data_IF_030029337679
#
_entry.id   IF_030029337679
#
_cell.length_a   1.000
_cell.length_b   1.000
_cell.length_c   1.000
_cell.angle_alpha   90.00
_cell.angle_beta   90.00
_cell.angle_gamma   90.00
#
_symmetry.space_group_name_H-M   'P 1'
#
loop_
_entity.id
_entity.type
_entity.pdbx_description
1 polymer ?
#
# COMPACT_ATOMS: atom_id res chain seq x y z
N UNK A 1 -14.32 4.15 -1.98
CA UNK A 1 -12.63 3.85 -1.44
C UNK A 1 -12.81 4.10 -0.65
N UNK A 2 -12.07 2.52 0.03
CA UNK A 2 -12.06 2.36 1.18
C UNK A 2 -10.58 2.52 0.93
N UNK A 3 -9.95 3.32 2.17
CA UNK A 3 -8.31 3.88 1.92
C UNK A 3 -7.63 2.57 2.76
N UNK A 4 -7.53 1.66 2.87
CA UNK A 4 -6.04 0.42 3.40
C UNK A 4 -5.64 0.25 2.02
N UNK A 5 -4.32 0.25 2.96
CA UNK A 5 -3.08 0.37 1.57
C UNK A 5 -1.95 -0.50 1.74
N UNK A 6 -2.46 -1.40 3.33
CA UNK A 6 -2.05 -2.99 2.95
C UNK A 6 -2.96 -4.31 3.52
N UNK A 7 -2.83 -5.41 2.64
CA UNK A 7 -3.55 -6.12 2.98
C UNK A 7 -3.26 -7.41 3.88
N UNK A 8 -2.34 -7.45 4.61
CA UNK A 8 -1.97 -8.15 5.53
C UNK A 8 -0.72 -7.83 5.87
N UNK A 9 -0.36 -8.16 7.59
CA UNK A 9 0.91 -7.99 8.31
C UNK A 9 1.77 -9.18 7.94
N UNK A 10 2.93 -9.58 7.76
CA UNK A 10 3.45 -11.09 8.01
C UNK A 10 4.45 -10.92 9.25
N UNK A 11 5.09 -9.87 9.60
CA UNK A 11 5.74 -9.37 10.65
C UNK A 11 5.31 -8.26 11.71
N UNK A 12 5.10 -8.53 13.14
CA UNK A 12 4.75 -7.23 13.98
C UNK A 12 5.79 -7.34 15.13
N UNK A 13 6.88 -6.43 15.79
CA UNK A 13 7.26 -6.67 16.59
C UNK A 13 7.09 -5.40 17.29
N UNK A 14 6.07 -5.05 18.46
CA UNK A 14 5.57 -3.76 18.86
C UNK A 14 6.43 -2.31 19.43
N UNK A 15 6.10 -1.74 18.80
CA UNK A 15 7.34 -0.51 18.94
C UNK A 15 8.69 -0.64 18.26
N UNK A 16 8.91 -1.46 17.37
CA UNK A 16 10.44 -1.27 16.83
C UNK A 16 10.12 -1.85 15.40
N UNK A 17 9.65 -2.76 14.61
CA UNK A 17 9.28 -3.20 13.79
C UNK A 17 8.15 -3.97 13.22
N UNK A 18 7.47 -3.53 11.92
CA UNK A 18 6.33 -3.82 11.19
C UNK A 18 6.73 -4.49 9.71
N UNK A 19 5.89 -5.50 9.12
CA UNK A 19 6.18 -5.82 7.67
C UNK A 19 4.81 -6.09 7.06
N UNK A 20 3.95 -5.60 6.14
CA UNK A 20 3.03 -5.51 5.43
C UNK A 20 3.09 -5.83 4.14
N UNK A 21 2.54 -6.83 3.70
CA UNK A 21 2.05 -6.85 2.19
C UNK A 21 0.55 -6.02 1.74
N UNK A 22 1.17 -5.28 0.33
CA UNK A 22 -0.13 -4.98 -0.51
C UNK A 22 0.16 -5.33 -1.42
N UNK A 23 -0.97 -6.16 -2.16
CA UNK A 23 -0.90 -6.81 -3.35
C UNK A 23 -1.97 -5.79 -4.54
N UNK A 24 -0.81 -5.88 -5.72
CA UNK A 24 -0.80 -5.02 -6.67
C UNK A 24 -1.96 -5.54 -8.19
N UNK A 25 -2.75 -5.12 -8.31
CA UNK A 25 -3.63 -5.69 -9.31
C UNK A 25 -4.04 -4.54 -10.41
N UNK A 26 -3.87 -5.19 -11.44
CA UNK A 26 -4.62 -3.87 -13.07
C UNK A 26 -6.06 -3.50 -12.36
N UNK A 27 -6.95 -4.29 -11.79
CA UNK A 27 -8.30 -3.91 -11.44
C UNK A 27 -8.34 -2.66 -10.46
N UNK A 28 -7.10 -2.52 -10.07
CA UNK A 28 -6.84 -0.82 -8.84
C UNK A 28 -7.29 0.24 -9.60
N UNK A 29 -8.42 1.56 -9.56
CA UNK A 29 -8.56 2.21 -10.30
C UNK A 29 -7.67 3.46 -10.80
N UNK A 30 -6.62 3.35 -9.43
CA UNK A 30 -6.05 4.86 -9.57
C UNK A 30 -4.43 4.22 -10.51
N UNK A 31 -4.91 2.73 -10.92
CA UNK A 31 -3.40 2.51 -12.04
C UNK A 31 -3.55 2.40 -13.49
N UNK A 32 -5.45 2.83 -13.81
CA UNK A 32 -5.64 3.31 -14.83
C UNK A 32 -5.60 5.17 -15.48
N UNK A 33 -5.39 6.02 -14.16
CA UNK A 33 -5.19 7.12 -14.21
C UNK A 33 -3.50 7.26 -13.83
N UNK A 34 -2.56 6.50 -13.72
CA UNK A 34 -1.26 6.89 -13.22
C UNK A 34 -0.57 5.54 -13.98
N UNK A 35 -0.05 5.77 -15.28
CA UNK A 35 -0.57 6.46 -16.36
C UNK A 35 -1.12 5.65 -17.10
N UNK A 36 -2.19 6.78 -18.28
CA UNK A 36 -3.04 5.95 -19.16
C UNK A 36 -1.75 5.24 -20.00
N UNK A 37 -2.01 3.90 -19.94
CA UNK A 37 -1.56 3.14 -21.42
C UNK A 37 -0.31 2.79 -20.92
N UNK A 38 0.19 2.82 -19.69
CA UNK A 38 1.57 3.14 -18.50
C UNK A 38 1.34 2.65 -17.27
N UNK A 39 0.63 1.47 -16.90
CA UNK A 39 0.15 1.62 -15.56
C UNK A 39 1.15 1.42 -14.36
N UNK A 40 1.77 2.48 -13.46
CA UNK A 40 2.27 2.00 -12.40
C UNK A 40 1.54 2.71 -11.12
N UNK A 41 2.15 2.00 -10.24
CA UNK A 41 1.94 2.24 -8.99
C UNK A 41 2.77 3.23 -7.89
N UNK A 42 1.49 4.15 -7.92
CA UNK A 42 1.50 5.85 -7.29
C UNK A 42 2.55 5.71 -5.95
N UNK A 43 3.67 6.35 -6.04
CA UNK A 43 4.86 6.61 -5.20
C UNK A 43 4.06 7.40 -3.72
N UNK A 44 3.36 7.93 -4.21
CA UNK A 44 2.37 8.57 -2.60
C UNK A 44 1.92 7.44 -1.76
N UNK A 45 1.15 6.57 -2.94
CA UNK A 45 0.42 5.26 -1.87
C UNK A 45 1.22 4.58 -1.56
N UNK A 46 2.25 4.26 -2.13
CA UNK A 46 3.31 3.08 -1.30
C UNK A 46 4.06 3.81 -0.14
N UNK A 47 4.06 5.38 0.11
CA UNK A 47 4.31 6.34 1.10
C UNK A 47 3.24 5.66 2.34
N UNK A 48 2.04 5.84 2.09
CA UNK A 48 0.42 6.41 2.72
C UNK A 48 0.34 4.35 3.16
N UNK A 49 0.78 3.17 2.07
CA UNK A 49 0.87 1.78 3.20
C UNK A 49 2.15 1.38 3.73
N UNK A 50 3.53 2.33 3.69
CA UNK A 50 4.82 2.19 5.09
C UNK A 50 4.14 3.02 6.16
N UNK A 51 3.03 4.29 5.82
CA UNK A 51 2.74 5.25 6.82
C UNK A 51 1.44 3.97 7.94
N UNK A 52 0.48 3.59 7.20
CA UNK A 52 -0.27 2.48 8.03
C UNK A 52 0.13 1.17 8.58
N UNK A 53 1.53 0.94 7.60
CA UNK A 53 2.06 -0.23 8.33
C UNK A 53 2.41 0.36 9.90
N UNK A 54 2.80 1.28 9.67
CA UNK A 54 4.06 2.04 10.93
C UNK A 54 3.00 2.63 12.17
N UNK A 55 1.42 2.85 11.70
CA UNK A 55 0.93 3.92 12.45
C UNK A 55 -0.22 3.07 13.03
N UNK A 56 -0.31 1.83 12.37
CA UNK A 56 -1.15 0.85 13.69
C UNK A 56 -0.50 0.28 14.95
N UNK A 57 0.81 0.57 15.02
CA UNK A 57 1.11 0.90 16.21
C UNK A 57 1.22 2.36 16.86
#
# INVERSE_FOLDING_TARGET
MRWFWIDRFTELQSGQYAKAIKNVTLAEEHLHDHFPGFPVMPGSLMLEGMAQTGGIL
#
